data_IF_778748952935
#
_entry.id   IF_778748952935
#
_cell.length_a   1.000
_cell.length_b   1.000
_cell.length_c   1.000
_cell.angle_alpha   90.00
_cell.angle_beta   90.00
_cell.angle_gamma   90.00
#
_symmetry.space_group_name_H-M   'P 1'
#
loop_
_entity.id
_entity.type
_entity.pdbx_description
1 polymer ?
#
# COMPACT_ATOMS: atom_id res chain seq x y z
N UNK A 1 -52.04 -105.50 -4.45
CA UNK A 1 -51.65 -105.38 -2.83
C UNK A 1 -50.15 -105.46 -2.52
N UNK A 2 -49.94 -104.42 -1.40
CA UNK A 2 -49.00 -104.40 -0.82
C UNK A 2 -47.75 -104.87 -0.90
N UNK A 3 -46.54 -104.03 -0.52
CA UNK A 3 -46.06 -103.12 0.31
C UNK A 3 -44.71 -102.20 -0.07
N UNK A 4 -45.17 -101.08 0.98
CA UNK A 4 -44.19 -99.95 1.31
C UNK A 4 -42.87 -100.95 1.88
N UNK A 5 -42.16 -100.06 1.47
CA UNK A 5 -41.12 -99.52 2.35
C UNK A 5 -40.19 -98.36 2.20
N UNK A 6 -39.64 -97.17 3.50
CA UNK A 6 -39.30 -95.85 2.92
C UNK A 6 -37.84 -96.36 3.36
N UNK A 7 -36.69 -95.44 2.47
CA UNK A 7 -35.68 -95.14 3.01
C UNK A 7 -35.57 -93.55 3.14
N UNK A 8 -35.16 -92.55 4.74
CA UNK A 8 -35.15 -91.54 4.74
C UNK A 8 -34.00 -91.16 4.84
N UNK A 9 -33.59 -89.81 4.46
CA UNK A 9 -31.90 -88.95 5.16
C UNK A 9 -30.86 -88.80 4.23
N UNK A 10 -30.59 -87.70 3.65
CA UNK A 10 -30.93 -86.20 4.59
C UNK A 10 -29.60 -85.02 3.22
N UNK A 11 -30.90 -84.27 3.27
CA UNK A 11 -30.78 -82.80 2.61
C UNK A 11 -30.09 -82.47 4.05
N UNK A 12 -29.16 -80.86 3.55
CA UNK A 12 -28.67 -80.04 2.27
C UNK A 12 -27.35 -79.73 2.72
N UNK A 13 -26.36 -79.03 1.65
CA UNK A 13 -26.67 -77.31 1.89
C UNK A 13 -25.16 -77.45 0.83
N UNK A 14 -25.67 -77.13 -0.20
CA UNK A 14 -25.28 -75.61 -0.92
C UNK A 14 -24.82 -74.29 -0.07
N UNK A 15 -23.54 -74.00 -0.27
CA UNK A 15 -23.02 -72.71 -0.77
C UNK A 15 -21.80 -72.39 -1.34
N UNK A 16 -21.61 -71.76 -2.44
CA UNK A 16 -21.43 -70.15 -2.58
C UNK A 16 -20.31 -69.23 -2.62
N UNK A 17 -19.82 -69.81 -4.30
CA UNK A 17 -18.41 -69.05 -4.44
C UNK A 17 -18.75 -67.66 -4.06
N UNK A 18 -17.83 -67.56 -3.19
CA UNK A 18 -17.29 -65.99 -2.56
C UNK A 18 -16.05 -65.35 -3.47
N UNK A 19 -15.99 -64.39 -4.34
CA UNK A 19 -15.53 -63.68 -5.39
C UNK A 19 -14.88 -63.18 -4.54
N UNK A 20 -13.01 -62.66 -5.45
CA UNK A 20 -11.73 -62.39 -5.34
C UNK A 20 -12.16 -61.11 -4.66
N UNK A 21 -12.04 -60.36 -3.62
CA UNK A 21 -12.11 -58.98 -3.47
C UNK A 21 -10.50 -58.58 -3.22
N UNK A 22 -10.02 -58.05 -4.54
CA UNK A 22 -9.30 -57.08 -4.51
C UNK A 22 -9.02 -56.03 -4.11
N UNK A 23 -8.29 -56.11 -2.69
CA UNK A 23 -8.29 -54.42 -1.98
C UNK A 23 -7.54 -53.71 -2.90
N UNK A 24 -8.30 -52.35 -4.21
CA UNK A 24 -7.69 -51.31 -4.29
C UNK A 24 -7.13 -50.45 -3.29
N UNK A 25 -5.95 -50.50 -2.63
CA UNK A 25 -5.28 -49.55 -1.92
C UNK A 25 -4.96 -48.43 -2.63
N UNK A 26 -5.80 -47.51 -2.86
CA UNK A 26 -6.25 -46.26 -3.79
C UNK A 26 -4.99 -45.28 -2.70
N UNK A 27 -3.68 -45.35 -3.23
CA UNK A 27 -2.68 -44.59 -2.69
C UNK A 27 -2.72 -43.47 -2.91
N UNK A 28 -3.23 -42.51 -2.04
CA UNK A 28 -3.92 -41.52 -3.04
C UNK A 28 -2.70 -40.51 -2.12
N UNK A 29 -2.22 -40.12 -3.34
CA UNK A 29 -0.51 -39.25 -3.36
C UNK A 29 -1.79 -38.03 -3.28
N UNK A 30 -1.57 -37.09 -2.10
CA UNK A 30 -2.35 -35.55 -1.46
C UNK A 30 -1.13 -35.21 -2.11
N UNK A 31 -0.92 -34.97 -3.80
CA UNK A 31 -0.55 -33.97 -4.93
C UNK A 31 -0.60 -32.70 -4.13
N UNK A 32 -0.17 -31.89 -2.59
CA UNK A 32 -0.68 -30.69 -2.57
C UNK A 32 0.85 -30.47 -3.76
N UNK A 33 0.67 -29.68 -4.86
CA UNK A 33 1.28 -28.75 -5.11
C UNK A 33 1.72 -27.51 -3.99
N UNK A 34 3.07 -27.34 -4.22
CA UNK A 34 3.08 -25.64 -3.38
C UNK A 34 2.53 -24.73 -3.70
N UNK A 35 1.45 -24.03 -2.72
CA UNK A 35 0.77 -22.85 -3.78
C UNK A 35 2.03 -21.63 -4.12
N UNK A 36 1.66 -21.16 -5.46
CA UNK A 36 3.02 -20.56 -6.28
C UNK A 36 1.92 -19.25 -6.42
N UNK A 37 2.66 -17.98 -6.27
CA UNK A 37 1.83 -16.67 -6.23
C UNK A 37 2.41 -16.40 -7.70
N UNK A 38 1.84 -15.77 -8.61
CA UNK A 38 2.47 -15.43 -10.41
C UNK A 38 3.50 -14.12 -10.05
N UNK A 39 3.98 -13.50 -8.70
CA UNK A 39 4.73 -12.85 -9.09
C UNK A 39 5.50 -12.72 -7.08
N UNK A 40 6.65 -12.35 -6.77
CA UNK A 40 7.32 -12.74 -5.51
C UNK A 40 7.68 -10.92 -5.46
N UNK A 41 7.60 -10.09 -6.17
CA UNK A 41 8.37 -9.05 -5.97
C UNK A 41 7.80 -8.11 -7.26
N UNK A 42 7.10 -7.16 -7.22
CA UNK A 42 6.34 -6.07 -7.79
C UNK A 42 6.83 -4.32 -7.49
N UNK A 43 7.28 -3.59 -9.01
CA UNK A 43 7.76 -2.42 -8.84
C UNK A 43 6.62 -1.75 -9.29
N UNK A 44 5.75 -0.75 -9.26
CA UNK A 44 5.68 -0.10 -10.20
C UNK A 44 5.40 1.54 -9.82
N UNK A 45 4.37 2.53 -9.99
CA UNK A 45 4.67 4.01 -9.88
C UNK A 45 3.26 4.24 -9.18
N UNK A 46 2.85 5.30 -8.63
CA UNK A 46 1.96 5.74 -7.97
C UNK A 46 1.00 5.71 -9.53
N UNK A 47 -0.70 5.13 -8.37
CA UNK A 47 -1.70 5.31 -9.49
C UNK A 47 -1.56 4.00 -10.61
N UNK A 48 -0.35 2.89 -10.51
CA UNK A 48 -0.45 1.71 -11.05
C UNK A 48 -1.28 0.75 -10.31
N UNK A 49 -1.61 -0.08 -10.93
CA UNK A 49 -2.39 -1.84 -10.51
C UNK A 49 -1.35 -2.89 -10.81
N UNK A 50 -1.82 -3.78 -10.50
CA UNK A 50 -0.96 -4.94 -10.74
C UNK A 50 -2.58 -6.29 -10.07
N UNK A 51 -2.36 -7.47 -11.02
CA UNK A 51 -3.23 -8.44 -10.63
C UNK A 51 -2.39 -9.53 -10.05
N UNK A 52 -2.78 -9.61 -9.12
CA UNK A 52 -2.15 -10.81 -8.06
C UNK A 52 -2.96 -11.82 -8.23
N UNK A 53 -2.19 -13.60 -8.55
CA UNK A 53 -3.05 -14.59 -8.53
C UNK A 53 -2.38 -15.90 -7.68
N UNK A 54 -2.90 -16.84 -7.65
CA UNK A 54 -2.29 -18.20 -7.22
C UNK A 54 -2.40 -19.37 -8.38
N UNK A 55 -1.26 -20.08 -8.75
CA UNK A 55 -1.32 -20.82 -9.69
C UNK A 55 -2.69 -22.18 -9.55
N UNK A 56 -3.86 -22.23 -10.01
CA UNK A 56 -5.06 -23.44 -9.83
C UNK A 56 -5.26 -23.25 -8.77
N UNK A 57 -5.78 -21.67 -8.15
CA UNK A 57 -6.84 -21.20 -7.05
C UNK A 57 -7.69 -19.95 -7.56
N UNK A 58 -8.74 -19.80 -7.45
CA UNK A 58 -9.66 -19.21 -7.56
C UNK A 58 -10.26 -18.35 -6.75
N UNK A 59 -10.43 -19.09 -5.02
CA UNK A 59 -10.89 -18.39 -4.00
C UNK A 59 -9.38 -18.38 -2.74
N UNK A 60 -8.99 -16.68 -3.18
CA UNK A 60 -7.68 -16.50 -2.28
C UNK A 60 -8.06 -15.18 -1.40
N UNK A 61 -8.09 -15.42 -0.09
CA UNK A 61 -8.43 -13.77 0.80
C UNK A 61 -6.78 -12.98 0.79
N UNK A 62 -7.51 -11.99 0.24
CA UNK A 62 -5.96 -11.14 -0.24
C UNK A 62 -5.76 -9.87 0.81
N UNK A 63 -4.98 -9.83 1.63
CA UNK A 63 -4.18 -8.42 2.41
C UNK A 63 -3.15 -7.79 1.99
N UNK A 64 -2.84 -6.61 2.32
CA UNK A 64 -1.84 -5.52 2.32
C UNK A 64 -1.36 -5.19 3.86
N UNK A 65 -0.34 -5.68 4.04
CA UNK A 65 0.60 -4.93 5.65
C UNK A 65 0.32 -3.60 5.48
N UNK A 66 0.27 -2.25 4.53
CA UNK A 66 -0.05 -1.51 4.52
C UNK A 66 -0.74 -1.08 3.58
N UNK A 67 -2.27 -0.46 4.16
CA UNK A 67 -3.18 -0.18 3.31
C UNK A 67 -3.10 1.39 2.49
N UNK A 68 -2.37 2.06 3.30
CA UNK A 68 -1.74 3.47 2.69
C UNK A 68 -0.92 3.26 1.80
N UNK A 69 0.20 2.38 1.56
CA UNK A 69 0.76 2.73 0.00
C UNK A 69 0.01 1.46 -0.73
N UNK A 70 -1.20 0.83 -0.58
CA UNK A 70 -2.32 0.15 -1.85
C UNK A 70 -3.02 -0.80 -1.06
N UNK A 71 -4.55 -0.71 -1.87
CA UNK A 71 -4.88 -2.21 -1.29
C UNK A 71 -5.08 -3.42 -2.31
N UNK A 72 -5.64 -3.69 -1.97
CA UNK A 72 -5.69 -5.09 -2.63
C UNK A 72 -7.15 -5.72 -2.80
N UNK A 73 -7.51 -5.52 -3.88
CA UNK A 73 -9.01 -6.35 -3.65
C UNK A 73 -9.50 -7.57 -3.75
N UNK A 74 -10.64 -8.54 -3.03
CA UNK A 74 -10.99 -9.52 -3.59
C UNK A 74 -10.33 -10.93 -5.19
N UNK A 75 -10.38 -9.61 -6.14
CA UNK A 75 -9.85 -10.27 -7.33
C UNK A 75 -8.50 -10.40 -7.48
N UNK A 76 -7.77 -10.21 -6.47
CA UNK A 76 -6.42 -10.10 -6.78
C UNK A 76 -5.62 -8.84 -6.84
N UNK A 77 -6.43 -7.97 -7.64
CA UNK A 77 -5.76 -6.28 -7.83
C UNK A 77 -5.20 -5.95 -6.96
N UNK A 78 -4.48 -5.45 -7.16
CA UNK A 78 -3.20 -4.60 -6.47
C UNK A 78 -3.47 -2.94 -7.03
N UNK A 79 -4.03 -1.85 -6.18
CA UNK A 79 -3.95 -0.53 -6.54
C UNK A 79 -3.07 0.63 -5.75
N UNK A 80 -2.23 1.14 -6.51
CA UNK A 80 -1.35 1.99 -5.56
C UNK A 80 -2.04 3.29 -5.43
N UNK A 81 -1.43 3.54 -3.91
CA UNK A 81 -2.19 4.88 -3.36
C UNK A 81 -1.32 6.00 -3.18
N UNK A 82 -0.17 5.46 -2.22
CA UNK A 82 0.90 6.41 -1.96
C UNK A 82 2.50 5.87 -2.11
N UNK A 83 3.41 6.49 -2.48
CA UNK A 83 4.72 6.14 -2.06
C UNK A 83 5.05 4.68 -1.05
N UNK A 84 5.80 3.71 -1.16
CA UNK A 84 6.42 3.36 0.16
C UNK A 84 6.30 1.95 -0.45
N UNK A 85 6.46 1.03 0.75
CA UNK A 85 6.71 -0.62 0.33
C UNK A 85 5.61 -1.40 1.44
N UNK A 86 4.98 -2.20 0.65
CA UNK A 86 3.82 -2.79 1.60
C UNK A 86 3.94 -4.37 1.09
N UNK A 87 3.75 -5.33 1.99
CA UNK A 87 3.66 -6.78 1.56
C UNK A 87 1.87 -7.24 1.28
N UNK A 88 1.80 -8.16 0.72
CA UNK A 88 0.74 -8.43 -0.34
C UNK A 88 0.60 -9.64 0.32
N UNK A 89 -0.37 -10.13 0.53
CA UNK A 89 -0.13 -11.71 1.46
C UNK A 89 -2.21 -12.32 0.80
N UNK A 90 -1.69 -13.82 0.17
CA UNK A 90 -3.19 -14.53 -0.88
C UNK A 90 -2.47 -15.62 0.33
N UNK A 91 -3.87 -16.09 1.32
CA UNK A 91 -3.91 -17.26 1.62
C UNK A 91 -5.16 -17.65 1.03
N UNK A 92 -4.91 -19.29 0.89
CA UNK A 92 -5.82 -19.93 0.40
C UNK A 92 -5.57 -21.48 0.60
N UNK A 93 -6.20 -22.31 0.78
CA UNK A 93 -5.85 -23.85 1.23
C UNK A 93 -5.35 -24.19 2.38
N UNK A 94 -5.45 -23.00 3.06
CA UNK A 94 -4.89 -22.79 4.86
C UNK A 94 -3.13 -22.76 4.87
N UNK A 95 -3.20 -22.65 3.43
CA UNK A 95 -1.62 -22.01 3.42
C UNK A 95 -1.19 -20.30 2.92
N UNK A 96 -0.22 -19.96 2.94
CA UNK A 96 -0.19 -18.56 3.02
C UNK A 96 1.01 -18.51 1.86
N UNK A 97 1.21 -16.95 0.52
CA UNK A 97 2.16 -16.64 -0.57
C UNK A 97 2.35 -15.45 0.10
N UNK A 98 3.13 -14.78 -0.12
CA UNK A 98 3.43 -13.31 -0.40
C UNK A 98 4.17 -12.61 -1.38
N UNK A 99 3.80 -11.07 -1.73
CA UNK A 99 4.88 -10.23 -2.00
C UNK A 99 4.93 -9.45 -1.50
N UNK A 100 6.21 -9.10 -2.04
CA UNK A 100 6.71 -7.61 -1.94
C UNK A 100 6.54 -6.18 -2.98
N UNK A 101 5.80 -5.06 -2.65
CA UNK A 101 5.52 -4.05 -3.63
C UNK A 101 6.03 -3.30 -3.23
N UNK A 102 6.89 -2.54 -3.97
CA UNK A 102 7.11 -1.25 -4.05
C UNK A 102 6.60 0.20 -5.14
N UNK A 103 6.11 1.33 -4.09
CA UNK A 103 5.50 2.04 -4.91
C UNK A 103 6.13 3.12 -5.53
N UNK A 104 6.87 3.57 -6.27
CA UNK A 104 7.93 4.57 -6.82
C UNK A 104 6.93 6.03 -6.90
N UNK A 105 7.72 7.15 -6.40
CA UNK A 105 7.00 8.23 -6.85
C UNK A 105 6.76 8.35 -8.56
N UNK A 106 6.10 9.59 -9.13
CA UNK A 106 6.38 9.79 -10.58
C UNK A 106 7.08 11.06 -10.33
N UNK A 107 6.71 11.84 -9.04
CA UNK A 107 7.68 12.82 -9.04
C UNK A 107 9.20 12.94 -8.33
N UNK A 108 9.97 13.11 -8.87
CA UNK A 108 11.58 12.62 -8.52
C UNK A 108 12.50 14.55 -8.21
N UNK A 109 12.92 14.49 -7.68
CA UNK A 109 14.25 15.35 -7.65
C UNK A 109 13.62 16.68 -7.10
N UNK A 110 12.71 16.76 -6.68
CA UNK A 110 11.96 17.90 -5.75
C UNK A 110 12.58 17.85 -4.38
N UNK A 111 13.14 19.10 -3.80
CA UNK A 111 13.92 19.10 -2.51
C UNK A 111 13.10 19.70 -1.61
N UNK A 112 12.63 18.78 -1.21
CA UNK A 112 11.49 18.66 0.54
C UNK A 112 12.08 19.81 1.51
N UNK A 113 11.42 20.54 2.01
CA UNK A 113 11.68 21.65 3.22
C UNK A 113 12.33 20.47 4.22
N UNK A 114 12.67 21.38 5.29
CA UNK A 114 12.93 20.73 6.70
C UNK A 114 11.46 20.86 7.53
N UNK A 115 10.98 19.65 7.75
CA UNK A 115 9.56 19.61 8.46
C UNK A 115 9.53 19.39 10.03
N UNK A 116 10.57 19.52 10.90
CA UNK A 116 11.02 19.23 12.04
C UNK A 116 10.50 20.65 13.35
N UNK A 117 8.92 20.66 12.92
CA UNK A 117 8.10 21.58 13.91
C UNK A 117 8.83 22.06 15.11
N UNK A 118 8.50 22.99 15.82
CA UNK A 118 9.15 23.59 17.01
C UNK A 118 10.74 23.30 17.29
N UNK A 119 11.30 23.22 16.23
CA UNK A 119 13.09 23.96 16.36
C UNK A 119 13.35 25.23 16.70
N UNK A 120 14.27 25.60 16.90
CA UNK A 120 14.85 26.91 16.71
C UNK A 120 14.93 27.61 15.61
N UNK A 121 15.35 28.74 15.25
CA UNK A 121 15.65 28.99 13.93
C UNK A 121 16.54 28.74 13.65
N UNK A 122 18.32 28.97 14.69
CA UNK A 122 19.25 28.09 14.26
C UNK A 122 19.51 27.26 13.61
N UNK A 123 18.79 26.09 14.61
CA UNK A 123 18.74 24.91 13.80
C UNK A 123 17.60 24.42 12.16
N UNK A 124 16.73 25.52 12.06
CA UNK A 124 16.16 25.58 11.03
C UNK A 124 17.33 26.23 10.46
N UNK A 125 17.98 26.83 9.95
CA UNK A 125 19.20 27.44 9.35
C UNK A 125 20.22 26.31 8.77
N UNK A 126 20.31 25.39 10.07
CA UNK A 126 21.74 24.44 9.64
C UNK A 126 21.25 23.37 9.17
N UNK A 127 19.80 23.19 8.84
CA UNK A 127 19.00 21.93 7.99
C UNK A 127 18.64 22.62 6.66
N UNK A 128 18.53 23.52 6.34
CA UNK A 128 17.84 23.94 5.28
C UNK A 128 18.82 24.51 4.71
N UNK A 129 18.93 23.49 2.76
CA UNK A 129 20.36 23.32 1.83
C UNK A 129 20.06 24.31 0.97
N UNK A 130 19.00 25.16 0.59
CA UNK A 130 18.71 26.13 -0.04
C UNK A 130 19.36 27.56 0.29
N UNK A 131 19.67 28.20 -1.01
CA UNK A 131 20.27 29.84 -0.47
C UNK A 131 19.34 30.14 0.70
N UNK A 132 19.95 31.03 1.45
CA UNK A 132 19.07 32.19 2.58
C UNK A 132 19.43 33.65 1.75
N UNK A 133 17.94 33.79 1.52
CA UNK A 133 17.33 35.17 0.87
C UNK A 133 17.10 36.73 1.65
N UNK A 134 16.51 35.80 2.65
CA UNK A 134 15.92 37.21 3.66
C UNK A 134 16.02 36.42 5.27
N UNK A 135 15.74 37.16 6.26
CA UNK A 135 15.88 36.66 7.64
C UNK A 135 15.61 37.70 8.57
N UNK A 136 14.68 37.62 9.24
CA UNK A 136 13.93 38.22 10.17
C UNK A 136 13.81 36.83 11.70
N UNK A 137 13.24 37.65 12.94
CA UNK A 137 13.11 37.23 13.98
C UNK A 137 11.96 36.09 14.04
N UNK A 138 10.95 36.38 12.74
CA UNK A 138 9.58 35.43 12.66
C UNK A 138 9.61 34.58 11.53
N UNK A 139 10.65 34.64 10.49
CA UNK A 139 10.64 34.62 9.12
C UNK A 139 12.13 34.26 8.41
N UNK A 140 11.83 32.78 7.43
CA UNK A 140 13.44 32.75 6.90
C UNK A 140 12.52 32.99 5.63
N UNK A 141 13.49 32.96 4.87
CA UNK A 141 12.86 32.92 3.18
C UNK A 141 14.95 32.34 2.44
N UNK A 142 14.33 31.52 2.20
CA UNK A 142 15.11 30.59 1.29
C UNK A 142 14.97 30.21 -0.72
N UNK A 143 15.52 30.49 -0.99
CA UNK A 143 15.91 30.15 -2.51
C UNK A 143 16.70 29.01 -3.32
N UNK A 144 16.36 28.67 -4.49
CA UNK A 144 17.07 27.27 -4.98
C UNK A 144 17.22 28.11 -6.28
N UNK A 145 17.67 27.13 -7.15
CA UNK A 145 18.30 26.53 -8.23
C UNK A 145 17.76 25.14 -8.74
N UNK A 146 16.37 25.91 -8.36
CA UNK A 146 15.29 23.90 -8.70
C UNK A 146 14.75 24.22 -9.92
N UNK A 147 14.12 22.84 -10.97
CA UNK A 147 13.43 22.82 -12.03
C UNK A 147 12.14 22.87 -11.08
N UNK A 148 11.52 22.33 -9.93
CA UNK A 148 10.66 22.64 -9.49
C UNK A 148 9.82 23.55 -8.56
N UNK A 149 10.48 24.22 -8.11
CA UNK A 149 10.84 25.12 -6.52
C UNK A 149 11.48 26.27 -6.60
N UNK A 150 10.58 26.94 -6.40
CA UNK A 150 11.74 28.41 -6.37
C UNK A 150 12.03 29.25 -5.36
N UNK A 151 11.40 28.51 -4.19
CA UNK A 151 11.38 29.01 -2.79
C UNK A 151 10.60 28.62 -1.55
N UNK A 152 11.46 28.46 -0.37
CA UNK A 152 10.51 28.42 0.87
C UNK A 152 10.82 29.21 1.79
N UNK A 153 9.36 29.28 2.63
CA UNK A 153 9.31 30.36 3.55
C UNK A 153 9.07 29.49 4.69
N UNK A 154 9.74 29.91 5.57
CA UNK A 154 9.96 29.03 7.22
C UNK A 154 9.04 30.39 8.32
N UNK A 155 7.72 29.49 9.15
CA UNK A 155 7.23 30.67 10.23
C UNK A 155 7.69 30.71 11.34
N UNK A 156 7.85 31.56 12.08
CA UNK A 156 8.15 31.42 13.72
C UNK A 156 7.37 31.82 14.48
N UNK A 157 6.92 31.00 15.50
CA UNK A 157 6.21 32.22 16.94
C UNK A 157 7.30 32.20 17.84
N UNK A 158 7.41 33.08 18.01
CA UNK A 158 9.16 33.44 18.92
C UNK A 158 10.29 32.94 18.44
N UNK A 159 11.00 32.03 18.89
CA UNK A 159 11.94 31.17 18.18
C UNK A 159 11.53 29.69 17.79
N UNK A 160 10.22 29.66 17.89
CA UNK A 160 9.73 28.34 17.31
C UNK A 160 9.61 27.98 16.13
N UNK A 161 9.74 27.05 15.15
CA UNK A 161 9.17 26.85 13.77
C UNK A 161 7.85 26.19 13.73
N UNK A 162 7.13 26.94 13.55
CA UNK A 162 5.61 26.44 13.06
C UNK A 162 5.36 25.81 11.86
N UNK A 163 5.86 26.54 10.68
CA UNK A 163 5.26 26.21 9.56
C UNK A 163 5.72 25.99 8.25
N UNK A 164 6.13 25.92 7.00
CA UNK A 164 6.31 26.11 5.89
C UNK A 164 6.19 26.21 4.61
N UNK A 165 6.19 27.26 3.84
CA UNK A 165 5.56 27.32 2.59
C UNK A 165 6.57 26.73 1.38
N UNK A 166 6.32 25.80 0.91
CA UNK A 166 7.28 25.64 -0.86
C UNK A 166 6.70 25.71 -1.35
N UNK A 167 7.06 27.05 -2.41
CA UNK A 167 6.72 27.72 -3.74
C UNK A 167 7.02 27.30 -4.86
N UNK A 168 6.19 26.63 -5.66
CA UNK A 168 6.41 25.86 -6.36
C UNK A 168 7.04 26.58 -8.04
N UNK A 169 7.50 26.29 -9.19
CA UNK A 169 7.66 27.18 -10.20
C UNK A 169 6.07 27.15 -11.02
N UNK A 170 5.53 28.26 -11.55
CA UNK A 170 4.45 28.42 -12.22
C UNK A 170 4.34 27.26 -13.11
N UNK A 171 5.05 27.00 -14.03
CA UNK A 171 5.27 25.65 -14.94
C UNK A 171 5.14 24.29 -14.61
N UNK A 172 5.03 24.05 -13.35
CA UNK A 172 5.56 22.55 -12.35
C UNK A 172 4.39 22.56 -11.42
N UNK A 173 3.15 23.46 -12.04
CA UNK A 173 1.67 23.71 -10.89
C UNK A 173 1.03 21.55 -10.94
N UNK A 174 1.09 21.31 -12.00
CA UNK A 174 0.22 20.09 -12.21
C UNK A 174 1.12 19.14 -11.66
N UNK A 175 2.74 18.74 -11.73
CA UNK A 175 3.59 18.05 -11.05
C UNK A 175 3.82 18.61 -9.79
N UNK A 176 3.20 19.41 -9.26
CA UNK A 176 3.29 20.13 -7.64
C UNK A 176 2.16 18.92 -6.96
N UNK A 177 0.89 19.13 -7.61
CA UNK A 177 -0.47 18.28 -7.41
C UNK A 177 0.00 16.52 -7.13
N UNK A 178 0.61 16.05 -8.30
CA UNK A 178 1.32 15.01 -7.86
C UNK A 178 1.84 14.45 -6.94
N UNK A 179 3.20 15.49 -7.04
CA UNK A 179 4.00 14.94 -5.84
C UNK A 179 3.35 15.11 -4.29
N UNK A 180 2.32 15.60 -4.00
CA UNK A 180 1.71 16.05 -3.26
C UNK A 180 0.99 14.74 -3.14
N UNK A 181 0.10 14.42 -3.82
CA UNK A 181 -1.00 13.65 -4.05
C UNK A 181 -0.43 11.83 -3.72
N UNK A 182 1.00 11.66 -4.26
CA UNK A 182 1.75 10.00 -4.35
C UNK A 182 2.13 10.25 -3.08
N UNK A 183 1.80 11.03 -1.66
CA UNK A 183 2.66 11.14 -0.97
C UNK A 183 1.70 11.45 0.83
N UNK A 184 0.82 11.75 0.14
CA UNK A 184 -0.45 12.61 1.42
C UNK A 184 -1.49 12.14 0.98
N UNK A 185 -2.29 11.99 2.17
CA UNK A 185 -3.75 11.35 2.03
C UNK A 185 -4.38 12.43 2.04
N UNK A 186 -5.40 12.73 0.67
CA UNK A 186 -6.42 13.99 0.70
C UNK A 186 -7.43 14.11 2.10
N UNK A 187 -7.33 14.97 2.52
CA UNK A 187 -8.42 14.89 3.38
C UNK A 187 -9.73 16.14 3.29
N UNK A 188 -9.36 17.00 2.21
CA UNK A 188 -10.61 17.65 1.35
C UNK A 188 -10.69 19.41 1.37
N UNK A 189 -11.21 19.88 0.87
CA UNK A 189 -11.07 21.38 0.58
C UNK A 189 -12.04 22.37 1.44
N UNK A 190 -10.81 23.61 1.51
CA UNK A 190 -12.06 24.51 2.29
C UNK A 190 -11.40 25.91 1.92
N UNK A 191 -11.52 27.09 1.73
CA UNK A 191 -11.29 28.34 1.29
C UNK A 191 -10.40 28.24 0.33
N UNK A 192 -10.22 27.65 -0.98
CA UNK A 192 -9.18 27.47 -1.89
C UNK A 192 -8.12 26.62 -1.32
N UNK A 193 -8.19 26.06 -0.30
CA UNK A 193 -6.93 24.94 0.21
C UNK A 193 -7.52 23.86 0.30
N UNK A 194 -6.56 22.75 -0.26
CA UNK A 194 -6.41 21.74 -0.53
C UNK A 194 -5.92 20.55 0.42
N UNK A 195 -5.90 20.27 1.55
CA UNK A 195 -5.38 19.87 2.82
C UNK A 195 -5.63 18.41 2.16
N UNK A 196 -4.19 18.28 2.62
CA UNK A 196 -3.54 16.57 2.83
C UNK A 196 -3.02 16.47 4.11
N UNK A 197 -2.87 15.36 4.57
CA UNK A 197 -1.70 14.73 6.23
C UNK A 197 -1.15 13.32 5.55
N UNK A 198 -0.09 13.19 6.16
CA UNK A 198 0.91 12.03 6.26
C UNK A 198 0.06 10.83 6.73
N UNK A 199 0.55 9.75 7.05
CA UNK A 199 0.20 8.52 7.34
C UNK A 199 -0.23 8.38 8.73
N UNK A 200 0.58 9.13 9.66
CA UNK A 200 0.07 8.82 11.10
C UNK A 200 -0.26 10.36 11.58
N UNK A 201 -0.92 10.52 10.31
CA UNK A 201 -2.01 12.10 10.66
C UNK A 201 -2.01 12.77 11.79
N UNK A 202 0.04 13.61 11.67
CA UNK A 202 0.23 14.44 12.05
C UNK A 202 1.16 15.44 11.70
N UNK A 203 1.41 15.36 10.49
CA UNK A 203 1.27 16.51 9.50
C UNK A 203 0.09 16.76 8.37
N UNK A 204 -0.07 17.94 8.76
CA UNK A 204 -0.98 19.11 7.52
C UNK A 204 -0.11 19.38 6.32
N UNK A 205 -0.58 19.45 5.11
CA UNK A 205 0.16 19.97 4.19
C UNK A 205 -1.38 20.74 3.14
N UNK A 206 -1.22 22.10 3.06
CA UNK A 206 -2.07 22.84 2.51
C UNK A 206 -1.26 23.86 1.37
N UNK A 207 -2.64 22.61 0.05
CA UNK A 207 -2.18 23.38 -1.46
C UNK A 207 -2.80 24.26 -1.62
N UNK A 208 -2.28 25.69 -1.74
CA UNK A 208 -2.99 27.10 -2.69
C UNK A 208 -2.23 27.31 -3.87
N UNK A 209 -3.24 27.80 -5.00
CA UNK A 209 -2.94 28.56 -5.56
C UNK A 209 -2.98 30.04 -5.61
N UNK A 210 -2.63 31.06 -5.31
CA UNK A 210 -2.96 32.06 -4.81
C UNK A 210 -2.40 33.36 -6.34
N UNK A 211 -3.05 33.61 -6.48
CA UNK A 211 -2.95 34.67 -7.54
C UNK A 211 -2.17 35.38 -7.82
N UNK A 212 -1.30 35.77 -6.36
CA UNK A 212 -0.19 37.07 -6.46
C UNK A 212 1.13 36.48 -5.80
N UNK A 213 0.75 35.01 -5.28
CA UNK A 213 2.05 34.10 -4.71
C UNK A 213 2.33 32.90 -5.26
N UNK A 214 1.33 32.43 -6.67
CA UNK A 214 1.57 31.23 -7.70
C UNK A 214 0.88 29.96 -6.67
N UNK A 215 1.78 29.24 -7.17
CA UNK A 215 1.37 27.45 -6.23
C UNK A 215 2.22 27.52 -5.11
N UNK A 216 1.70 26.97 -3.86
CA UNK A 216 2.51 26.84 -2.89
C UNK A 216 1.92 25.65 -2.05
N UNK A 217 2.29 24.79 -1.13
CA UNK A 217 1.94 23.98 -0.27
C UNK A 217 3.06 24.12 1.10
N UNK A 218 2.22 24.40 2.08
CA UNK A 218 2.14 25.07 3.72
C UNK A 218 2.26 23.64 4.56
N UNK A 219 3.32 23.19 4.81
CA UNK A 219 3.25 22.54 6.26
C UNK A 219 3.45 22.52 7.47
N UNK A 220 2.47 22.00 7.92
CA UNK A 220 2.77 22.33 9.77
C UNK A 220 2.09 20.68 10.77
N UNK A 221 1.99 21.04 11.74
CA UNK A 221 1.34 20.22 12.73
C UNK A 221 0.27 19.90 12.57
N UNK A 222 -0.03 18.59 12.20
CA UNK A 222 -1.70 18.30 12.64
C UNK A 222 -1.69 18.20 14.22
N UNK A 223 -3.07 19.89 14.90
CA UNK A 223 -3.37 19.55 15.76
C UNK A 223 -4.70 19.35 16.32
N UNK A 224 -5.45 18.67 15.11
CA UNK A 224 -6.75 18.26 15.42
C UNK A 224 -6.53 16.47 15.94
N UNK A 225 -5.75 16.18 16.76
CA UNK A 225 -5.92 14.88 17.20
C UNK A 225 -6.91 14.68 18.02
#
# INVERSE_FOLDING_TARGET
MRNKRNYIMKNPLLTLCIALSILLISCGKNDNLPLTINQTEVTMRYDGTFDFSIRNVSDVEWSSSDEFVGVVGRDGKFEARHIGETTVTGRALGEFVTARVVVEPNIVGVIEPYIAFGETLPVVKDFEKRQLLHEASDLLVYTDASDYTSRARYFFEGDLFTSVSLFWSDARTEEGKIFYAERYEFLGSSNNVHYYTDKSNSLLVGLTNDRLQGFFATYSRNTRK
#
